data_IF_048121387885
#
_entry.id   IF_048121387885
#
_cell.length_a   1.000
_cell.length_b   1.000
_cell.length_c   1.000
_cell.angle_alpha   90.00
_cell.angle_beta   90.00
_cell.angle_gamma   90.00
#
_symmetry.space_group_name_H-M   'P 1'
#
loop_
_entity.id
_entity.type
_entity.pdbx_description
1 polymer ?
#
# COMPACT_ATOMS: atom_id res chain seq x y z
N UNK A 1 11.88 8.62 16.09
CA UNK A 1 10.74 7.76 15.58
C UNK A 1 9.48 9.13 15.78
N UNK A 2 8.81 9.74 15.08
CA UNK A 2 7.50 10.36 16.08
C UNK A 2 6.46 9.40 16.24
N UNK A 3 6.02 9.73 17.13
CA UNK A 3 4.78 8.86 17.92
C UNK A 3 3.72 10.11 18.03
N UNK A 4 2.15 9.88 17.78
CA UNK A 4 1.03 10.37 17.39
C UNK A 4 -0.11 9.45 18.24
N UNK A 5 -1.06 10.35 18.95
CA UNK A 5 -2.00 9.29 19.43
C UNK A 5 -3.30 10.29 19.00
N UNK A 6 -4.14 9.26 18.94
CA UNK A 6 -5.95 9.26 18.29
C UNK A 6 -5.88 10.69 18.90
N UNK A 7 -5.78 11.03 19.79
CA UNK A 7 -6.00 12.70 19.91
C UNK A 7 -5.19 13.77 19.01
N UNK A 8 -4.07 13.39 18.37
CA UNK A 8 -3.11 14.28 17.58
C UNK A 8 -3.51 14.07 16.44
N UNK A 9 -4.12 12.97 15.97
CA UNK A 9 -4.72 12.63 14.99
C UNK A 9 -5.49 13.52 14.70
N UNK A 10 -6.80 12.89 15.69
CA UNK A 10 -7.97 14.15 15.27
C UNK A 10 -7.93 15.40 15.39
N UNK A 11 -6.57 15.98 15.94
CA UNK A 11 -6.33 17.52 15.58
C UNK A 11 -5.82 18.03 14.77
N UNK A 12 -5.34 17.41 13.65
CA UNK A 12 -4.17 17.64 12.23
C UNK A 12 -5.55 17.98 11.66
N UNK A 13 -4.87 18.93 10.84
CA UNK A 13 -5.05 19.81 9.56
C UNK A 13 -4.71 18.89 8.57
N UNK A 14 -5.30 18.76 7.41
CA UNK A 14 -5.66 18.00 6.20
C UNK A 14 -4.18 17.81 5.55
N UNK A 15 -3.76 19.16 5.28
CA UNK A 15 -2.39 19.12 4.86
C UNK A 15 -1.30 17.86 5.35
N UNK A 16 -1.24 17.58 7.03
CA UNK A 16 -0.55 17.44 7.65
C UNK A 16 -1.22 16.04 7.79
N UNK A 17 -2.22 15.38 7.77
CA UNK A 17 -3.34 14.35 7.69
C UNK A 17 -2.54 13.81 6.61
N UNK A 18 -2.41 14.27 5.29
CA UNK A 18 -1.96 13.51 4.10
C UNK A 18 -0.63 13.45 4.07
N UNK A 19 -0.01 14.36 4.60
CA UNK A 19 1.53 13.76 4.58
C UNK A 19 1.66 12.81 5.54
N UNK A 20 0.83 12.17 6.60
CA UNK A 20 1.23 11.19 7.46
C UNK A 20 0.89 9.75 6.74
N UNK A 21 -0.62 10.18 6.28
CA UNK A 21 -1.22 9.03 5.88
C UNK A 21 -1.89 8.72 4.52
N UNK A 22 -0.98 9.77 3.66
CA UNK A 22 -0.90 9.58 2.13
C UNK A 22 -0.49 8.81 1.63
N UNK A 23 0.47 7.67 2.06
CA UNK A 23 1.48 6.58 1.20
C UNK A 23 0.60 5.29 2.38
N UNK A 24 -0.29 5.06 3.08
CA UNK A 24 -0.94 3.92 3.60
C UNK A 24 -1.43 3.34 1.82
N UNK A 25 -1.96 3.87 1.16
CA UNK A 25 -2.51 3.22 -0.15
C UNK A 25 -1.38 3.67 -0.87
N UNK A 26 -1.28 2.42 -1.46
CA UNK A 26 0.34 2.94 -3.12
C UNK A 26 -0.36 4.22 -3.66
N UNK A 27 0.50 5.30 -3.57
CA UNK A 27 0.54 6.20 -4.71
C UNK A 27 -0.77 6.73 -4.82
N UNK A 28 -1.71 6.63 -3.95
CA UNK A 28 -3.38 7.15 -3.81
C UNK A 28 -3.42 8.05 -2.43
N UNK A 29 -2.56 9.21 -2.44
CA UNK A 29 -3.14 9.80 -1.08
C UNK A 29 -4.57 10.57 -1.14
N UNK A 30 -5.37 10.30 -1.82
CA UNK A 30 -7.01 10.49 -1.76
C UNK A 30 -7.58 10.19 -0.52
N UNK A 31 -7.18 8.61 -0.85
CA UNK A 31 -7.87 7.82 0.27
C UNK A 31 -7.43 8.41 2.02
N UNK A 32 -6.14 9.09 1.80
CA UNK A 32 -6.29 10.27 3.28
C UNK A 32 -6.97 10.91 3.64
N UNK A 33 -6.90 11.50 2.08
CA UNK A 33 -7.50 13.20 2.23
C UNK A 33 -9.21 13.07 2.22
N UNK A 34 -9.72 11.92 1.70
CA UNK A 34 -10.93 11.60 1.73
C UNK A 34 -11.65 10.70 3.46
N UNK A 35 -10.60 10.36 3.53
CA UNK A 35 -10.62 9.52 4.86
C UNK A 35 -10.60 11.16 6.68
N UNK A 36 -9.85 11.97 6.27
CA UNK A 36 -9.87 13.16 7.20
C UNK A 36 -11.11 13.88 7.62
N UNK A 37 -12.26 13.74 6.80
CA UNK A 37 -13.27 14.38 6.35
C UNK A 37 -14.10 13.08 7.42
N UNK A 38 -13.80 12.16 7.44
CA UNK A 38 -14.97 11.26 8.24
C UNK A 38 -14.23 11.39 10.07
N UNK A 39 -13.10 11.92 10.69
CA UNK A 39 -12.68 12.66 11.76
C UNK A 39 -14.23 12.95 12.54
N UNK A 40 -14.39 12.39 14.00
CA UNK A 40 -13.10 11.43 14.97
C UNK A 40 -13.12 10.32 14.62
N UNK A 41 -11.59 10.08 14.86
CA UNK A 41 -11.54 8.92 15.19
C UNK A 41 -11.57 8.28 16.18
N UNK A 42 -11.97 7.13 16.79
CA UNK A 42 -11.74 6.92 18.03
C UNK A 42 -10.75 5.74 18.55
N UNK A 43 -10.40 4.96 17.51
CA UNK A 43 -8.71 4.68 17.84
C UNK A 43 -8.04 4.46 16.73
N UNK A 44 -6.89 3.61 16.40
CA UNK A 44 -6.09 3.18 15.01
C UNK A 44 -6.80 1.97 14.25
N UNK A 45 -7.28 1.24 14.97
CA UNK A 45 -8.59 0.34 13.95
C UNK A 45 -9.50 1.76 13.54
N UNK A 46 -10.02 2.17 14.19
CA UNK A 46 -11.35 3.10 13.54
C UNK A 46 -10.94 4.04 12.44
N UNK A 47 -10.07 4.45 12.70
CA UNK A 47 -8.80 5.34 11.31
C UNK A 47 -9.11 4.43 9.72
N UNK A 48 -7.57 2.98 10.32
CA UNK A 48 -7.83 2.09 9.20
C UNK A 48 -9.42 0.96 8.49
N UNK A 49 -10.58 1.28 9.42
CA UNK A 49 -11.84 1.40 8.94
C UNK A 49 -12.09 2.05 8.08
N UNK A 50 -11.94 3.66 8.39
CA UNK A 50 -12.16 4.83 7.47
C UNK A 50 -11.80 4.98 6.26
N UNK A 51 -10.67 4.28 6.26
CA UNK A 51 -9.72 4.29 5.18
C UNK A 51 -10.28 3.68 4.11
N UNK A 52 -10.18 2.40 5.01
CA UNK A 52 -10.63 1.05 3.86
C UNK A 52 -12.22 1.49 3.66
N UNK A 53 -13.20 2.01 4.55
CA UNK A 53 -14.10 2.48 3.65
C UNK A 53 -14.35 3.47 2.60
N UNK A 54 -13.84 3.91 2.70
CA UNK A 54 -13.12 5.15 1.37
C UNK A 54 -12.88 4.55 0.09
N UNK A 55 -12.05 2.86 -0.15
CA UNK A 55 -12.24 2.55 -1.33
C UNK A 55 -13.55 1.59 -1.54
N UNK A 56 -14.12 1.08 -0.51
CA UNK A 56 -14.76 0.05 -0.75
C UNK A 56 -16.38 1.04 -1.34
N UNK A 57 -16.65 1.72 -0.79
CA UNK A 57 -17.68 2.39 -0.93
C UNK A 57 -17.44 4.02 -1.39
N UNK A 58 -16.27 4.53 -1.20
CA UNK A 58 -16.33 5.73 -2.42
C UNK A 58 -15.56 5.92 -3.41
N UNK A 59 -15.08 4.34 -4.21
CA UNK A 59 -14.22 4.62 -5.02
C UNK A 59 -15.10 3.53 -6.02
N UNK A 60 -15.40 3.88 -7.53
CA UNK A 60 -15.57 3.21 -8.52
C UNK A 60 -14.70 2.36 -9.05
N UNK A 61 -15.03 1.54 -10.20
CA UNK A 61 -14.28 0.10 -10.25
C UNK A 61 -13.23 0.51 -10.72
N UNK A 62 -13.18 1.50 -11.96
CA UNK A 62 -11.84 2.26 -12.60
C UNK A 62 -10.79 2.99 -11.49
N UNK A 63 -11.14 3.83 -10.55
CA UNK A 63 -10.39 3.63 -9.03
C UNK A 63 -10.01 3.02 -8.63
N UNK A 64 -10.70 1.73 -8.44
CA UNK A 64 -10.09 0.74 -7.49
C UNK A 64 -8.63 -0.15 -8.35
N UNK A 65 -9.54 -0.63 -9.75
CA UNK A 65 -8.56 -0.47 -10.75
C UNK A 65 -7.08 0.02 -10.58
N UNK A 66 -7.17 1.52 -10.95
CA UNK A 66 -5.91 2.45 -11.00
C UNK A 66 -5.08 2.23 -9.14
N UNK A 67 -6.26 1.51 -8.20
CA UNK A 67 -4.97 1.54 -6.72
C UNK A 67 -4.21 0.49 -7.35
N UNK A 68 -4.96 -0.85 -7.70
CA UNK A 68 -3.99 -2.02 -7.57
C UNK A 68 -2.71 -1.69 -8.57
N UNK A 69 -3.28 -1.07 -9.93
CA UNK A 69 -2.58 -1.36 -10.81
C UNK A 69 -0.84 -0.28 -10.09
N UNK A 70 -0.89 0.67 -9.32
CA UNK A 70 -0.57 1.77 -8.56
C UNK A 70 0.46 0.86 -7.80
N UNK A 71 0.25 -0.16 -6.99
CA UNK A 71 1.01 -1.00 -6.21
C UNK A 71 2.15 -1.88 -6.98
N UNK A 72 3.60 -2.29 -6.47
CA UNK A 72 4.72 -2.31 -6.72
C UNK A 72 4.31 -3.90 -6.75
N UNK A 73 5.06 -4.94 -7.92
CA UNK A 73 4.75 -6.21 -7.97
C UNK A 73 6.27 -6.83 -7.21
N UNK A 74 5.77 -8.03 -6.23
CA UNK A 74 6.85 -8.66 -6.18
C UNK A 74 8.58 -8.20 -7.19
N UNK A 75 9.68 -7.71 -6.69
CA UNK A 75 10.81 -7.91 -6.45
C UNK A 75 10.78 -6.45 -7.66
N UNK A 76 9.81 -6.05 -8.17
CA UNK A 76 9.78 -4.50 -8.38
C UNK A 76 11.18 -3.37 -8.08
N UNK A 77 11.44 -3.28 -9.19
CA UNK A 77 13.15 -2.84 -9.10
C UNK A 77 12.72 -0.78 -9.58
N UNK A 78 11.61 -0.58 -9.98
CA UNK A 78 11.45 0.45 -10.43
C UNK A 78 10.63 1.54 -9.53
N UNK A 79 10.27 2.52 -9.53
CA UNK A 79 9.71 3.36 -8.57
C UNK A 79 8.76 2.68 -7.78
N UNK A 80 9.00 2.71 -6.53
CA UNK A 80 8.22 2.80 -5.08
C UNK A 80 8.10 3.29 -4.35
N UNK A 81 7.02 3.86 -3.73
CA UNK A 81 7.03 3.93 -2.10
C UNK A 81 7.64 3.75 -1.18
N UNK A 82 8.43 4.76 -0.04
CA UNK A 82 9.42 3.90 0.78
C UNK A 82 8.60 2.77 1.47
N UNK A 83 7.59 3.13 2.05
CA UNK A 83 6.99 2.06 2.50
C UNK A 83 7.19 0.46 2.11
N UNK A 84 6.48 0.36 0.63
CA UNK A 84 6.59 -0.79 -0.04
C UNK A 84 8.28 -1.36 -0.14
N UNK A 85 9.04 -0.56 -0.53
CA UNK A 85 10.63 -0.36 -0.53
C UNK A 85 10.67 -1.07 0.37
N UNK A 86 10.32 -1.17 2.05
CA UNK A 86 10.57 -1.55 2.90
C UNK A 86 10.23 -2.83 3.19
N UNK A 87 8.95 -3.19 3.22
CA UNK A 87 8.32 -4.26 3.21
C UNK A 87 8.81 -4.94 2.91
N UNK A 88 9.18 -4.86 0.67
CA UNK A 88 9.57 -6.37 0.62
C UNK A 88 11.32 -6.59 1.10
N UNK A 89 12.07 -5.43 1.05
CA UNK A 89 13.39 -5.35 1.99
C UNK A 89 13.59 -6.22 3.33
N UNK A 90 12.18 -5.86 4.03
CA UNK A 90 12.59 -6.38 5.00
C UNK A 90 12.40 -8.01 5.19
N UNK A 91 11.83 -8.81 3.83
CA UNK A 91 11.79 -10.04 3.99
C UNK A 91 12.77 -10.47 2.47
N UNK A 92 13.67 -9.92 2.40
CA UNK A 92 14.87 -10.43 1.40
C UNK A 92 14.29 -10.28 -0.27
N UNK A 93 13.24 -9.90 -0.39
CA UNK A 93 12.96 -9.78 -1.96
C UNK A 93 13.87 -8.77 -2.74
N UNK A 94 13.96 -7.88 -2.01
CA UNK A 94 15.62 -6.71 -2.94
C UNK A 94 16.77 -7.40 -2.97
N UNK A 95 17.08 -9.13 -2.27
CA UNK A 95 18.59 -9.46 -2.48
C UNK A 95 18.64 -11.20 -2.68
N UNK A 96 17.57 -11.09 -3.83
CA UNK A 96 17.29 -12.69 -4.25
C UNK A 96 17.95 -12.55 -5.12
N UNK A 97 18.51 -14.40 -5.63
CA UNK A 97 19.26 -14.54 -6.67
C UNK A 97 18.52 -14.31 -7.74
N UNK A 98 19.48 -14.24 -9.51
CA UNK A 98 19.35 -13.85 -10.32
C UNK A 98 18.03 -14.57 -11.16
N UNK A 99 18.24 -15.89 -10.75
CA UNK A 99 17.37 -17.48 -10.74
C UNK A 99 15.67 -17.10 -10.63
N UNK A 100 16.53 -16.66 -9.17
CA UNK A 100 14.53 -16.40 -8.72
C UNK A 100 13.98 -14.93 -9.43
N UNK A 101 14.85 -13.99 -9.35
CA UNK A 101 14.54 -12.94 -9.55
C UNK A 101 13.79 -12.84 -11.05
N UNK A 102 14.48 -13.07 -12.21
CA UNK A 102 13.70 -13.29 -13.39
C UNK A 102 12.53 -14.73 -13.32
N UNK A 103 12.29 -15.70 -12.51
CA UNK A 103 11.37 -16.14 -12.03
C UNK A 103 10.10 -15.52 -11.69
N UNK A 104 10.44 -14.48 -11.16
CA UNK A 104 9.41 -13.62 -10.31
C UNK A 104 8.92 -13.00 -11.56
N UNK A 105 9.61 -12.23 -12.29
CA UNK A 105 9.52 -11.13 -13.34
C UNK A 105 8.72 -11.58 -14.70
N UNK A 106 9.15 -13.41 -14.41
CA UNK A 106 8.58 -13.49 -16.02
C UNK A 106 7.25 -14.21 -15.13
N UNK A 107 6.54 -14.26 -13.64
CA UNK A 107 5.28 -15.06 -13.42
C UNK A 107 4.82 -13.47 -12.97
N UNK A 108 4.94 -12.45 -12.82
CA UNK A 108 4.50 -11.46 -12.71
C UNK A 108 3.76 -10.93 -13.76
N UNK A 109 4.76 -10.84 -15.12
CA UNK A 109 4.59 -10.91 -15.92
C UNK A 109 3.22 -11.93 -16.77
N UNK A 110 2.63 -12.95 -16.92
CA UNK A 110 2.40 -13.97 -17.03
C UNK A 110 1.08 -13.31 -16.21
N UNK A 111 1.15 -13.09 -14.99
CA UNK A 111 -0.43 -12.74 -14.09
C UNK A 111 -0.84 -11.55 -14.46
N UNK A 112 -0.25 -10.20 -15.26
CA UNK A 112 -0.69 -8.78 -15.40
C UNK A 112 -1.57 -9.30 -17.19
N UNK A 113 -0.80 -10.53 -18.04
CA UNK A 113 -1.02 -10.57 -19.09
C UNK A 113 -2.42 -11.51 -18.80
N UNK A 114 -2.97 -12.28 -18.13
CA UNK A 114 -3.86 -12.99 -17.97
C UNK A 114 -5.17 -12.33 -17.32
N UNK A 115 -4.50 -11.35 -16.30
CA UNK A 115 -5.87 -11.18 -15.39
C UNK A 115 -5.99 -8.91 -15.74
N UNK A 116 -4.76 -8.80 -16.44
CA UNK A 116 -5.26 -7.01 -16.41
C UNK A 116 -4.97 -6.08 -15.55
N UNK A 117 -4.72 -6.84 -14.23
CA UNK A 117 -3.70 -6.22 -13.14
C UNK A 117 -2.74 -6.75 -12.59
N UNK A 118 -1.60 -5.84 -12.10
CA UNK A 118 -0.10 -6.92 -10.98
C UNK A 118 -0.66 -8.06 -10.07
N UNK A 119 0.11 -8.97 -9.47
CA UNK A 119 -0.35 -9.80 -8.58
C UNK A 119 0.04 -8.96 -7.32
N UNK A 120 -0.32 -9.17 -6.27
CA UNK A 120 -0.25 -8.16 -4.88
C UNK A 120 -0.43 -9.20 -3.89
N UNK A 121 0.85 -9.07 -2.91
CA UNK A 121 0.63 -9.62 -1.75
C UNK A 121 1.60 -9.35 -0.64
N UNK A 122 0.73 -8.81 0.40
CA UNK A 122 1.07 -9.10 1.86
C UNK A 122 2.60 -9.36 1.98
N UNK A 123 3.87 -9.12 2.16
CA UNK A 123 4.55 -9.81 2.73
C UNK A 123 5.21 -9.70 3.73
N UNK A 124 5.18 -8.44 4.51
CA UNK A 124 5.43 -8.45 5.79
C UNK A 124 5.22 -9.27 6.74
N UNK A 125 6.90 -10.31 7.19
CA UNK A 125 6.40 -11.04 8.08
C UNK A 125 6.36 -12.33 7.36
N UNK A 126 6.31 -12.93 6.31
CA UNK A 126 6.54 -13.95 5.57
C UNK A 126 7.82 -14.48 5.39
N UNK A 127 8.23 -15.92 5.59
CA UNK A 127 9.44 -16.14 5.33
C UNK A 127 9.48 -16.01 3.64
N UNK A 128 10.97 -15.73 3.28
CA UNK A 128 10.78 -15.65 1.70
C UNK A 128 10.69 -16.76 0.75
N UNK A 129 10.91 -18.51 1.33
CA UNK A 129 10.29 -19.40 0.98
C UNK A 129 8.65 -19.42 0.68
N UNK A 130 8.04 -18.80 1.48
CA UNK A 130 6.71 -18.43 1.20
C UNK A 130 5.89 -18.00 0.08
N UNK A 131 6.70 -16.70 -0.48
CA UNK A 131 6.09 -15.95 -1.24
C UNK A 131 6.63 -16.62 -2.63
#
# INVERSE_FOLDING_TARGET
MASYSVSDINGMELTRFVQLFGSVFEETPKVAEQAWHAKPFQDIDDLHHKMVSVVEAGMTRTEKLKLIRSHPELGEKGKMAAASVQEQASVGLNKIKKEEDEQISRLNSVYREKFGYPYLKAVKGQPLSSI
#
